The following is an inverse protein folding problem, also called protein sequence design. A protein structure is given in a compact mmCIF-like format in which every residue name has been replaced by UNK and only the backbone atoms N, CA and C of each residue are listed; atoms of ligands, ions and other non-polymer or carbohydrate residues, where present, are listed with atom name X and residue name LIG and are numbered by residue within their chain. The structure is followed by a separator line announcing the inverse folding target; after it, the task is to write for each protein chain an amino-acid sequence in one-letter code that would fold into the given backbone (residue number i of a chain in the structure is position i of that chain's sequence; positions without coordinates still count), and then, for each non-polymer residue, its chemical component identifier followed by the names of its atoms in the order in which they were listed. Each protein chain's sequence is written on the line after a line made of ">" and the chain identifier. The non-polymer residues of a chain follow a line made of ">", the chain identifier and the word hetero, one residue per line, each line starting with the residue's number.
data_IF_107581136381
#
_entry.id   IF_107581136381
#
_cell.length_a   1.000
_cell.length_b   1.000
_cell.length_c   1.000
_cell.angle_alpha   90.00
_cell.angle_beta   90.00
_cell.angle_gamma   90.00
#
_symmetry.space_group_name_H-M   'P 1'
#
loop_
_entity.id
_entity.type
_entity.pdbx_description
1 polymer ?
#
# COMPACT_ATOMS: atom_id res chain seq x y z
N UNK A 1 -16.58 19.97 27.14
CA UNK A 1 -17.02 19.94 26.06
C UNK A 1 -17.43 18.63 25.50
N UNK A 2 -18.85 17.92 26.26
CA UNK A 2 -19.32 16.63 26.46
C UNK A 2 -19.42 15.74 24.72
N UNK A 3 -20.09 16.69 23.80
CA UNK A 3 -20.76 16.08 22.56
C UNK A 3 -19.96 15.19 22.39
N UNK A 4 -18.51 15.39 22.11
CA UNK A 4 -17.74 14.33 21.40
C UNK A 4 -17.36 12.85 21.79
N UNK A 5 -17.71 12.52 22.74
CA UNK A 5 -17.58 11.12 22.92
C UNK A 5 -18.83 10.23 22.90
N UNK A 6 -19.85 11.20 22.29
CA UNK A 6 -21.06 10.47 21.98
C UNK A 6 -20.91 9.87 20.82
N UNK A 7 -20.77 11.34 19.68
CA UNK A 7 -20.25 10.75 18.84
C UNK A 7 -19.06 10.09 18.52
N UNK A 8 -18.39 10.03 19.23
CA UNK A 8 -17.33 8.66 18.67
C UNK A 8 -17.53 7.31 18.71
N UNK A 9 -18.32 7.55 19.72
CA UNK A 9 -18.64 6.01 20.48
C UNK A 9 -19.81 5.79 19.17
N UNK A 10 -20.60 6.37 18.98
CA UNK A 10 -21.57 6.41 17.78
C UNK A 10 -21.42 5.92 16.58
N UNK A 11 -19.99 6.24 16.36
CA UNK A 11 -19.27 6.66 14.61
C UNK A 11 -18.61 4.72 15.26
N UNK A 12 -18.30 4.32 16.14
CA UNK A 12 -17.26 3.51 16.63
C UNK A 12 -18.52 2.18 16.00
N UNK A 13 -19.78 2.25 16.98
CA UNK A 13 -20.81 1.49 16.92
C UNK A 13 -21.34 1.10 15.84
N UNK A 14 -21.39 2.19 14.67
CA UNK A 14 -21.78 2.24 12.92
C UNK A 14 -20.77 1.24 12.41
N UNK A 15 -19.34 1.59 12.62
CA UNK A 15 -18.59 1.33 11.92
C UNK A 15 -18.33 -0.49 12.35
N UNK A 16 -18.67 -0.81 13.69
CA UNK A 16 -18.32 -2.10 14.32
C UNK A 16 -19.48 -2.72 14.42
N UNK A 17 -20.58 -2.28 13.51
CA UNK A 17 -22.03 -3.06 13.61
C UNK A 17 -22.59 -3.69 15.01
N UNK A 18 -22.08 -2.81 16.05
CA UNK A 18 -22.48 -3.88 17.12
C UNK A 18 -24.07 -2.38 17.47
N UNK A 19 -24.77 -3.77 17.43
CA UNK A 19 -26.12 -3.07 17.24
C UNK A 19 -26.43 -3.13 18.98
N UNK A 20 -25.91 -4.01 19.95
CA UNK A 20 -26.12 -3.84 21.47
C UNK A 20 -25.60 -2.26 22.25
N UNK A 21 -24.95 -1.65 21.10
CA UNK A 21 -23.81 -0.58 21.83
C UNK A 21 -24.64 0.70 21.23
N UNK A 22 -25.27 0.43 19.73
CA UNK A 22 -26.27 1.37 19.19
C UNK A 22 -27.81 1.70 19.80
N UNK A 23 -28.26 0.69 20.18
CA UNK A 23 -29.58 0.29 20.84
C UNK A 23 -29.63 1.11 22.28
N UNK A 24 -28.10 1.15 23.01
CA UNK A 24 -28.40 1.64 24.44
C UNK A 24 -27.60 3.31 23.93
N UNK A 25 -27.09 4.06 23.01
CA UNK A 25 -27.10 4.98 22.34
C UNK A 25 -27.98 6.13 21.70
N UNK A 26 -29.00 5.00 21.14
CA UNK A 26 -30.28 5.99 21.09
C UNK A 26 -31.41 6.15 22.31
N UNK A 27 -31.46 5.60 23.15
CA UNK A 27 -32.05 6.01 24.10
C UNK A 27 -31.65 6.80 24.91
N UNK A 28 -30.53 7.88 24.67
CA UNK A 28 -30.33 8.96 25.04
C UNK A 28 -28.53 8.74 24.89
N UNK A 29 -27.93 10.75 25.49
CA UNK A 29 -26.77 10.79 25.33
C UNK A 29 -25.99 10.09 26.51
N UNK A 30 -24.65 9.95 26.51
CA UNK A 30 -24.13 8.51 27.28
C UNK A 30 -23.97 9.49 28.84
N UNK A 31 -23.44 11.16 28.63
CA UNK A 31 -23.53 11.77 29.73
C UNK A 31 -24.76 12.11 30.25
N UNK A 32 -25.97 12.15 29.58
CA UNK A 32 -27.27 12.33 30.15
C UNK A 32 -27.92 10.83 31.12
N UNK A 33 -27.01 9.60 30.21
CA UNK A 33 -27.77 8.45 31.21
C UNK A 33 -26.35 8.08 31.97
N UNK A 34 -25.60 8.83 32.56
CA UNK A 34 -24.55 8.36 33.18
C UNK A 34 -23.96 7.18 33.23
N UNK A 35 -23.83 6.90 31.82
CA UNK A 35 -23.06 5.33 31.77
C UNK A 35 -21.77 5.62 32.02
N UNK A 36 -21.45 4.29 32.63
CA UNK A 36 -20.14 4.41 33.49
C UNK A 36 -19.44 3.26 32.45
N UNK A 37 -18.39 3.33 32.27
CA UNK A 37 -17.36 2.27 30.91
C UNK A 37 -15.88 2.16 31.88
N UNK A 38 -15.66 0.89 31.30
CA UNK A 38 -13.89 0.83 31.81
C UNK A 38 -12.86 1.40 30.77
N UNK A 39 -12.85 2.24 31.11
CA UNK A 39 -10.95 2.94 30.35
C UNK A 39 -10.80 1.55 29.36
N UNK A 40 -10.34 0.50 29.31
CA UNK A 40 -9.68 -0.62 29.03
C UNK A 40 -10.37 -0.84 27.94
N UNK A 41 -11.94 -1.20 28.40
CA UNK A 41 -12.91 -1.17 27.02
C UNK A 41 -13.28 -0.32 26.20
N UNK A 42 -12.67 1.15 26.72
CA UNK A 42 -12.98 2.24 25.48
C UNK A 42 -12.19 1.89 24.57
N UNK A 43 -10.70 1.40 24.49
CA UNK A 43 -9.47 1.79 24.34
C UNK A 43 -9.34 0.57 23.33
N UNK A 44 -9.71 -1.07 23.62
CA UNK A 44 -10.24 -2.20 22.67
C UNK A 44 -11.37 -1.88 21.91
N UNK A 45 -12.71 -0.65 22.13
CA UNK A 45 -13.17 -0.74 21.02
C UNK A 45 -12.51 0.14 20.01
N UNK A 46 -12.06 1.00 20.04
CA UNK A 46 -11.20 2.31 19.20
C UNK A 46 -9.91 1.26 18.60
N UNK A 47 -9.57 0.55 19.33
CA UNK A 47 -8.83 -0.33 18.34
C UNK A 47 -9.29 -1.57 17.66
N UNK A 48 -10.26 -2.37 18.02
CA UNK A 48 -11.33 -2.74 17.04
C UNK A 48 -11.82 -2.05 15.69
N UNK A 49 -11.98 -0.55 16.01
CA UNK A 49 -12.62 0.59 15.00
C UNK A 49 -11.61 0.20 13.76
N UNK A 50 -10.58 0.72 14.55
CA UNK A 50 -9.49 1.01 13.34
C UNK A 50 -8.99 -0.11 12.86
N UNK A 51 -9.16 -1.52 13.46
CA UNK A 51 -8.78 -3.08 12.87
C UNK A 51 -9.96 -3.02 11.40
N UNK A 52 -11.02 -2.72 12.15
CA UNK A 52 -12.32 -2.75 10.38
C UNK A 52 -11.96 -1.79 9.88
N UNK A 53 -11.55 -0.32 10.06
CA UNK A 53 -11.15 0.35 8.98
C UNK A 53 -9.70 0.41 7.80
N UNK A 54 -8.89 -0.29 8.85
CA UNK A 54 -7.62 -0.90 8.31
C UNK A 54 -8.13 -2.03 6.57
N UNK A 55 -8.85 -2.90 7.41
CA UNK A 55 -9.74 -4.05 6.91
C UNK A 55 -10.16 -3.53 5.59
N UNK A 56 -11.08 -2.55 5.82
CA UNK A 56 -12.38 -1.93 4.79
C UNK A 56 -11.22 -1.74 3.58
N UNK A 57 -10.81 -0.64 4.31
CA UNK A 57 -9.51 0.04 3.27
C UNK A 57 -8.74 -1.29 2.57
N UNK A 58 -8.16 -2.35 2.49
CA UNK A 58 -8.02 -2.93 1.83
C UNK A 58 -8.64 -3.95 1.39
N UNK A 59 -10.09 -3.62 1.53
CA UNK A 59 -11.00 -4.36 0.68
C UNK A 59 -11.72 -3.34 -0.01
N UNK A 60 -12.42 -2.11 -0.07
CA UNK A 60 -12.60 -1.32 -0.61
C UNK A 60 -11.90 -1.28 -1.88
N UNK A 61 -10.48 -1.38 -1.82
CA UNK A 61 -9.73 -1.14 -2.81
C UNK A 61 -9.35 -2.62 -3.76
N UNK A 62 -10.64 -3.33 -4.01
CA UNK A 62 -10.30 -4.67 -4.47
C UNK A 62 -11.73 -4.87 -5.43
N UNK A 63 -12.72 -3.77 -4.92
CA UNK A 63 -14.39 -3.58 -5.82
C UNK A 63 -14.63 -2.53 -6.51
N UNK A 64 -13.54 -2.01 -7.81
CA UNK A 64 -13.92 -1.13 -8.54
C UNK A 64 -13.05 -1.56 -10.15
N UNK A 65 -13.60 -2.32 -10.83
CA UNK A 65 -13.54 -2.98 -11.88
C UNK A 65 -13.31 -1.93 -13.42
N UNK A 66 -14.00 -0.76 -12.69
CA UNK A 66 -13.85 0.27 -13.99
C UNK A 66 -13.00 1.37 -13.58
N UNK A 67 -12.16 1.50 -12.13
CA UNK A 67 -11.42 2.22 -12.38
C UNK A 67 -9.80 1.73 -11.74
N UNK A 68 -9.67 0.48 -12.47
CA UNK A 68 -9.05 -0.29 -12.39
C UNK A 68 -7.83 -0.15 -14.04
N UNK A 69 -8.65 -0.07 -14.86
CA UNK A 69 -7.90 0.09 -16.32
C UNK A 69 -6.33 0.77 -16.52
N UNK A 70 -6.64 1.90 -16.02
CA UNK A 70 -5.52 2.36 -16.04
C UNK A 70 -4.73 2.08 -15.15
N UNK A 71 -4.43 1.28 -14.19
CA UNK A 71 -4.08 0.86 -12.79
C UNK A 71 -3.47 -0.55 -13.81
N UNK A 72 -4.01 -1.19 -14.04
CA UNK A 72 -3.24 -2.65 -14.75
C UNK A 72 -2.47 -1.99 -16.01
N UNK A 73 -3.38 -1.12 -16.84
CA UNK A 73 -2.17 -0.78 -18.07
C UNK A 73 -0.79 -0.09 -17.81
N UNK A 74 -0.82 0.85 -16.79
CA UNK A 74 0.62 1.36 -15.89
C UNK A 74 1.45 -0.06 -15.36
N UNK A 75 0.35 -1.01 -14.74
CA UNK A 75 1.06 -2.26 -13.94
C UNK A 75 2.15 -2.73 -15.34
N UNK A 76 1.26 -3.54 -16.41
CA UNK A 76 1.43 -4.13 -17.44
C UNK A 76 3.15 -3.15 -18.19
N UNK A 77 2.57 -1.99 -18.28
CA UNK A 77 3.47 -0.74 -18.58
C UNK A 77 5.65 -1.13 -17.79
N UNK A 78 5.00 -1.11 -16.58
CA UNK A 78 6.14 -1.44 -15.91
C UNK A 78 6.94 -2.75 -16.04
N UNK A 79 6.08 -3.99 -16.30
CA UNK A 79 6.60 -5.14 -16.18
C UNK A 79 7.41 -5.56 -17.42
N UNK A 80 6.28 -4.91 -18.57
CA UNK A 80 7.28 -4.71 -19.85
C UNK A 80 8.51 -4.02 -19.79
N UNK A 81 8.63 -2.63 -19.12
CA UNK A 81 10.03 -1.92 -18.54
C UNK A 81 11.22 -2.72 -18.24
N UNK A 82 9.97 -3.75 -16.95
CA UNK A 82 11.17 -4.45 -16.28
C UNK A 82 11.84 -5.24 -17.48
N UNK A 83 10.99 -5.84 -17.97
CA UNK A 83 11.55 -7.29 -18.77
C UNK A 83 12.59 -6.60 -20.13
N UNK A 84 12.02 -5.39 -20.65
CA UNK A 84 12.68 -5.13 -21.99
C UNK A 84 14.21 -4.41 -21.22
N UNK A 85 14.53 -3.81 -20.33
CA UNK A 85 15.86 -3.69 -19.51
C UNK A 85 15.86 -5.07 -19.45
N UNK A 86 16.01 -6.04 -18.89
CA UNK A 86 16.48 -7.37 -19.07
C UNK A 86 16.70 -8.34 -19.96
N UNK A 87 16.64 -7.71 -21.28
CA UNK A 87 16.65 -8.35 -22.77
C UNK A 87 18.05 -7.58 -23.19
N UNK A 88 17.91 -6.07 -22.71
CA UNK A 88 18.24 -5.29 -23.34
C UNK A 88 20.04 -5.03 -22.43
N UNK A 89 20.17 -5.40 -21.24
CA UNK A 89 21.46 -5.73 -20.13
C UNK A 89 22.23 -5.97 -20.49
N UNK A 90 23.74 -6.38 -20.73
CA UNK A 90 24.74 -7.63 -20.60
C UNK A 90 25.40 -7.73 -19.04
N UNK A 91 23.90 -7.30 -18.51
CA UNK A 91 24.50 -7.23 -16.52
C UNK A 91 23.10 -7.43 -16.25
N UNK A 92 23.61 -7.99 -14.58
CA UNK A 92 22.64 -7.69 -13.42
C UNK A 92 21.76 -6.37 -13.32
N UNK A 93 20.20 -6.49 -13.27
CA UNK A 93 19.50 -5.55 -13.27
C UNK A 93 18.96 -5.78 -11.82
N UNK A 94 19.26 -4.42 -11.36
CA UNK A 94 18.63 -4.06 -9.83
C UNK A 94 17.52 -3.10 -9.83
N UNK A 95 16.38 -3.22 -9.52
CA UNK A 95 15.16 -2.14 -10.10
C UNK A 95 14.89 -1.73 -8.81
N UNK A 96 14.84 -0.41 -8.21
CA UNK A 96 14.35 0.47 -6.96
C UNK A 96 12.79 0.23 -6.96
N UNK A 97 12.36 0.18 -5.91
CA UNK A 97 10.79 -0.12 -5.57
C UNK A 97 10.04 1.40 -5.93
N UNK A 98 10.84 2.39 -4.87
CA UNK A 98 10.54 3.80 -4.94
C UNK A 98 10.26 4.30 -6.57
N UNK A 99 11.67 3.97 -7.85
CA UNK A 99 11.85 4.64 -9.16
C UNK A 99 10.07 3.84 -9.48
N UNK A 100 10.26 2.80 -9.22
CA UNK A 100 8.93 2.10 -10.14
C UNK A 100 7.79 2.20 -9.63
N UNK A 101 7.53 2.78 -8.18
CA UNK A 101 6.59 3.47 -7.66
C UNK A 101 6.17 5.07 -8.09
N UNK A 102 7.01 5.49 -8.16
CA UNK A 102 6.86 7.25 -9.12
C UNK A 102 6.57 7.26 -10.26
N UNK A 103 7.10 5.71 -11.56
CA UNK A 103 7.00 5.37 -12.57
C UNK A 103 5.37 4.99 -12.83
N UNK A 104 5.03 4.32 -11.58
CA UNK A 104 3.45 3.82 -11.40
C UNK A 104 2.43 4.99 -11.36
N UNK A 105 3.19 5.94 -10.68
CA UNK A 105 2.09 6.99 -10.39
C UNK A 105 1.81 8.08 -11.27
N UNK A 106 3.07 8.07 -11.80
CA UNK A 106 2.58 9.43 -13.14
C UNK A 106 2.09 8.43 -14.15
N UNK A 107 1.69 6.92 -14.52
CA UNK A 107 1.37 6.31 -15.38
C UNK A 107 0.11 6.39 -15.21
N UNK A 108 -0.46 6.20 -14.01
CA UNK A 108 -1.53 6.36 -13.80
C UNK A 108 -2.30 7.85 -13.64
N UNK A 109 -1.64 8.64 -13.56
CA UNK A 109 -2.05 10.20 -13.57
C UNK A 109 -2.39 10.90 -14.97
N UNK A 110 -1.60 10.05 -15.81
CA UNK A 110 -1.67 10.47 -17.30
C UNK A 110 -3.02 9.64 -18.16
N UNK A 111 -3.21 8.15 -17.22
CA UNK A 111 -4.36 7.75 -17.95
C UNK A 111 -5.55 8.07 -16.95
N UNK A 112 -5.53 8.54 -15.79
CA UNK A 112 -6.73 9.02 -15.14
C UNK A 112 -6.62 10.36 -14.80
N UNK A 113 -7.82 11.11 -14.78
CA UNK A 113 -8.18 12.27 -13.23
C UNK A 113 -8.04 12.16 -12.07
N UNK A 114 -7.58 11.02 -11.72
CA UNK A 114 -7.59 10.31 -10.28
C UNK A 114 -6.07 10.32 -9.72
N UNK A 115 -6.02 11.01 -8.86
CA UNK A 115 -5.01 10.40 -7.90
C UNK A 115 -5.26 9.09 -6.78
N UNK A 116 -4.71 8.11 -7.48
CA UNK A 116 -5.28 6.84 -6.50
C UNK A 116 -3.72 6.73 -6.00
N UNK A 117 -3.58 7.12 -4.49
CA UNK A 117 -2.10 6.56 -3.87
C UNK A 117 -2.11 5.13 -3.64
N UNK A 118 -0.95 4.34 -4.76
CA UNK A 118 -0.68 3.11 -4.60
C UNK A 118 -0.22 3.12 -2.92
N UNK A 119 0.22 2.13 -2.53
CA UNK A 119 0.74 1.73 -1.49
C UNK A 119 2.34 1.15 -2.19
N UNK A 120 3.44 1.69 -1.54
CA UNK A 120 4.54 1.01 -2.63
C UNK A 120 4.77 -0.87 -2.49
N UNK A 121 4.09 -1.16 -1.10
CA UNK A 121 3.90 -2.75 -0.40
C UNK A 121 3.25 -3.61 -1.40
N UNK A 122 1.85 -2.96 -1.96
CA UNK A 122 1.05 -3.34 -2.58
C UNK A 122 1.69 -4.08 -4.27
N UNK A 123 2.38 -2.34 -4.43
CA UNK A 123 2.89 -2.33 -5.65
C UNK A 123 3.86 -3.51 -5.84
N UNK A 124 4.91 -3.66 -5.00
CA UNK A 124 5.84 -4.87 -4.91
C UNK A 124 5.19 -5.98 -4.99
N UNK A 125 4.17 -6.79 -4.15
CA UNK A 125 3.75 -7.81 -4.03
C UNK A 125 2.60 -8.23 -5.79
N UNK A 126 2.48 -7.04 -6.49
CA UNK A 126 1.77 -7.31 -7.45
C UNK A 126 2.89 -7.63 -8.54
N UNK A 127 4.06 -7.24 -8.47
CA UNK A 127 4.97 -7.07 -9.12
C UNK A 127 5.79 -8.81 -9.33
N UNK A 128 6.01 -8.87 -8.03
CA UNK A 128 6.37 -10.55 -7.32
C UNK A 128 5.21 -11.38 -8.30
N UNK A 129 4.41 -11.12 -7.85
CA UNK A 129 3.33 -11.72 -8.15
C UNK A 129 2.86 -12.51 -9.80
N UNK A 130 3.00 -11.26 -10.77
CA UNK A 130 3.64 -11.14 -12.13
C UNK A 130 4.86 -11.75 -12.69
N UNK A 131 5.60 -11.63 -12.08
CA UNK A 131 7.05 -12.01 -12.61
C UNK A 131 7.72 -12.81 -11.91
N UNK A 132 7.50 -14.14 -11.61
CA UNK A 132 8.00 -15.41 -10.96
C UNK A 132 9.20 -15.46 -10.42
N UNK A 133 10.58 -15.17 -11.66
CA UNK A 133 11.80 -14.80 -11.09
C UNK A 133 12.20 -13.46 -10.60
N UNK A 134 11.39 -12.77 -10.08
CA UNK A 134 11.53 -11.37 -9.43
C UNK A 134 11.54 -12.11 -7.71
N UNK A 135 12.81 -11.42 -6.87
CA UNK A 135 12.91 -11.34 -5.70
C UNK A 135 13.16 -9.75 -5.14
N UNK A 136 12.57 -9.44 -4.44
CA UNK A 136 13.07 -8.34 -3.19
C UNK A 136 13.63 -8.74 -2.79
N UNK A 137 14.90 -7.70 -2.29
CA UNK A 137 16.14 -7.48 -1.32
C UNK A 137 15.98 -6.08 -0.72
N UNK A 138 16.14 -6.24 0.52
CA UNK A 138 15.66 -4.52 1.31
C UNK A 138 17.77 -4.22 2.15
N UNK A 139 18.17 -3.03 1.39
CA UNK A 139 19.62 -3.06 2.36
C UNK A 139 18.68 -1.53 2.68
N UNK A 140 19.10 -2.19 4.31
CA UNK A 140 18.35 -0.70 4.52
C UNK A 140 16.93 0.06 4.05
N UNK A 141 16.77 0.97 4.39
CA UNK A 141 14.99 1.05 4.21
C UNK A 141 14.94 1.83 2.61
N UNK A 142 15.59 1.03 1.63
CA UNK A 142 15.13 0.59 -0.06
C UNK A 142 15.41 -0.92 -0.19
N UNK A 143 13.98 -0.91 -1.21
CA UNK A 143 13.73 -2.22 -1.04
C UNK A 143 14.51 -2.02 -2.87
N UNK A 144 14.97 -3.63 -3.60
CA UNK A 144 15.40 -3.70 -4.75
C UNK A 144 14.47 -5.00 -5.14
N UNK A 145 14.70 -5.00 -6.58
CA UNK A 145 13.88 -5.97 -7.31
C UNK A 145 14.84 -6.29 -8.11
N UNK A 146 15.08 -7.71 -8.48
CA UNK A 146 16.22 -8.12 -8.75
C UNK A 146 15.68 -9.84 -9.52
N UNK A 147 15.99 -10.25 -10.36
CA UNK A 147 16.14 -11.13 -10.87
C UNK A 147 16.58 -12.35 -10.14
N UNK A 148 16.17 -13.61 -10.05
CA UNK A 148 16.83 -14.67 -8.94
C UNK A 148 18.64 -15.16 -9.63
N UNK A 149 18.20 -15.00 -10.86
CA UNK A 149 19.82 -15.54 -11.74
C UNK A 149 20.32 -14.57 -11.66
N UNK A 150 20.04 -13.15 -11.29
CA UNK A 150 21.06 -12.04 -11.17
C UNK A 150 21.28 -11.32 -9.46
N UNK A 151 21.21 -12.22 -8.77
CA UNK A 151 20.94 -11.54 -6.95
C UNK A 151 22.25 -11.94 -7.05
N UNK A 152 23.06 -12.84 -7.35
CA UNK A 152 24.64 -12.76 -6.90
C UNK A 152 25.36 -11.38 -7.44
N UNK A 153 25.32 -11.49 -8.66
CA UNK A 153 26.20 -10.33 -9.61
C UNK A 153 25.63 -8.83 -9.03
N UNK A 154 24.36 -9.04 -8.80
CA UNK A 154 23.50 -7.33 -8.82
C UNK A 154 24.04 -7.10 -6.85
N UNK A 155 24.14 -8.47 -5.78
CA UNK A 155 24.53 -7.90 -4.42
C UNK A 155 25.80 -7.51 -4.61
N UNK A 156 26.41 -8.41 -5.30
CA UNK A 156 27.90 -8.18 -5.52
C UNK A 156 28.36 -6.50 -6.19
N UNK A 157 27.70 -6.05 -6.72
CA UNK A 157 27.86 -4.75 -7.51
C UNK A 157 27.33 -3.67 -6.78
N UNK A 158 25.75 -4.03 -5.49
CA UNK A 158 25.61 -3.04 -4.84
C UNK A 158 26.77 -2.96 -3.21
N UNK A 159 27.32 -4.03 -3.25
CA UNK A 159 28.33 -4.17 -2.06
C UNK A 159 29.84 -3.45 -2.34
N UNK A 160 30.16 -3.70 -3.77
CA UNK A 160 31.32 -2.74 -3.98
C UNK A 160 31.62 -1.47 -4.60
N UNK A 161 29.65 -0.78 -5.15
CA UNK A 161 29.82 0.27 -5.43
C UNK A 161 28.45 0.77 -4.85
N UNK A 162 28.81 1.96 -4.09
CA UNK A 162 27.82 2.68 -3.20
C UNK A 162 27.03 3.45 -3.73
N UNK A 163 27.19 3.44 -4.91
CA UNK A 163 26.46 4.42 -5.77
C UNK A 163 25.60 3.97 -7.30
N UNK A 164 26.06 2.96 -7.44
CA UNK A 164 25.54 2.36 -9.48
C UNK A 164 24.23 1.80 -9.01
N UNK A 165 23.27 2.53 -8.21
CA UNK A 165 21.79 1.70 -8.91
C UNK A 165 21.54 2.38 -10.23
N UNK A 166 21.28 2.22 -11.20
CA UNK A 166 20.88 2.83 -12.45
C UNK A 166 20.71 3.91 -12.50
N UNK A 167 22.29 4.70 -12.92
CA UNK A 167 22.61 6.00 -13.40
C UNK A 167 22.67 6.00 -14.41
N UNK A 168 21.23 6.12 -15.13
CA UNK A 168 20.57 6.72 -16.34
C UNK A 168 22.20 6.35 -17.39
N UNK A 169 21.81 5.81 -18.17
CA UNK A 169 22.32 6.36 -20.23
C UNK A 169 21.45 6.78 -20.68
N UNK A 170 21.80 8.33 -21.10
CA UNK A 170 21.10 9.25 -21.95
C UNK A 170 22.25 8.36 -22.89
N UNK A 171 21.52 8.50 -23.94
CA UNK A 171 22.34 8.77 -25.40
C UNK A 171 22.02 9.95 -26.22
N UNK A 172 22.51 10.91 -26.40
CA UNK A 172 22.16 11.89 -27.27
C UNK A 172 22.43 11.32 -28.76
#
# INVERSE_FOLDING_TARGET
>A
MPMKLNDRLKSCAETLQDKELLTKLSTGDVIAQDLKYHPACLVALYNKERAVKKKTEEQAQIDTDAENEAGDVALAEMVNYIFKTQRNSDGANAFRLADLANMYERRVRQLSDGTIPILRTRLKEMLLAKISDLQAYTKGMEVLLVFEKDVGPAIALACNYDDTIHIRTKLQ
#
